data_IF_032314972569
#
_entry.id   IF_032314972569
#
_cell.length_a   1.000
_cell.length_b   1.000
_cell.length_c   1.000
_cell.angle_alpha   90.00
_cell.angle_beta   90.00
_cell.angle_gamma   90.00
#
_symmetry.space_group_name_H-M   'P 1'
#
loop_
_entity.id
_entity.type
_entity.pdbx_description
1 polymer ?
#
# COMPACT_ATOMS: atom_id res chain seq x y z
N UNK A 1 7.82 -21.15 15.14
CA UNK A 1 7.10 -20.59 15.13
C UNK A 1 8.41 -19.59 14.78
N UNK A 2 8.06 -18.54 13.33
CA UNK A 2 8.61 -17.59 13.42
C UNK A 2 8.02 -16.49 14.23
N UNK A 3 8.48 -15.33 14.33
CA UNK A 3 7.67 -14.29 15.31
C UNK A 3 7.66 -13.89 13.90
N UNK A 4 6.10 -13.36 14.58
CA UNK A 4 5.60 -11.68 13.46
C UNK A 4 6.20 -11.25 12.81
N UNK A 5 6.39 -10.92 11.78
CA UNK A 5 7.10 -9.71 11.40
C UNK A 5 6.47 -8.65 11.44
N UNK A 6 6.45 -7.37 11.52
CA UNK A 6 5.75 -6.32 11.92
C UNK A 6 6.39 -5.18 10.61
N UNK A 7 5.13 -4.78 9.99
CA UNK A 7 5.44 -3.83 8.93
C UNK A 7 6.20 -3.11 8.92
N UNK A 8 6.49 -2.26 10.27
CA UNK A 8 7.60 -1.18 10.29
C UNK A 8 9.10 -2.00 10.55
N UNK A 9 9.09 -2.72 10.90
CA UNK A 9 10.77 -3.54 11.19
C UNK A 9 10.88 -3.93 9.59
N UNK A 10 10.21 -4.71 9.02
CA UNK A 10 10.18 -4.44 7.86
C UNK A 10 10.95 -3.32 6.29
N UNK A 11 9.83 -2.10 6.69
CA UNK A 11 9.98 -1.34 6.23
C UNK A 11 10.95 -0.68 6.47
N UNK A 12 11.47 -0.47 7.59
CA UNK A 12 13.01 0.11 8.13
C UNK A 12 13.94 -0.60 7.95
N UNK A 13 13.90 -1.81 7.81
CA UNK A 13 14.90 -2.60 7.75
C UNK A 13 15.06 -2.79 6.10
N UNK A 14 14.27 -2.40 4.99
CA UNK A 14 14.32 -2.71 3.72
C UNK A 14 16.00 -2.53 3.15
N UNK A 15 16.28 -3.20 2.13
CA UNK A 15 17.66 -3.11 1.42
C UNK A 15 17.44 -3.51 -0.13
N UNK A 16 17.28 -2.64 -1.26
CA UNK A 16 16.72 -3.38 -1.95
C UNK A 16 17.78 -4.04 -2.46
N UNK A 17 17.66 -4.93 -3.32
CA UNK A 17 17.94 -5.53 -4.68
C UNK A 17 17.82 -5.03 -6.08
N UNK A 18 18.91 -4.08 -6.25
CA UNK A 18 18.89 -3.34 -7.90
C UNK A 18 18.77 -4.67 -8.76
N UNK A 19 18.10 -5.55 -8.78
CA UNK A 19 17.48 -6.27 -9.88
C UNK A 19 15.52 -6.41 -10.16
N UNK A 20 14.97 -6.27 -11.18
CA UNK A 20 13.79 -6.65 -11.22
C UNK A 20 12.94 -7.49 -10.10
N UNK A 21 13.77 -8.88 -10.75
CA UNK A 21 13.12 -10.09 -10.28
C UNK A 21 13.58 -10.65 -8.56
N UNK A 22 14.49 -9.43 -8.02
CA UNK A 22 15.04 -8.86 -6.64
C UNK A 22 13.74 -8.41 -6.05
N UNK A 23 14.08 -7.40 -6.69
CA UNK A 23 12.70 -6.61 -6.65
C UNK A 23 11.40 -7.21 -5.97
N UNK A 24 11.36 -7.58 -7.29
CA UNK A 24 9.79 -8.36 -7.14
C UNK A 24 9.57 -9.11 -5.71
N UNK A 25 10.39 -10.16 -5.90
CA UNK A 25 10.20 -10.83 -4.58
C UNK A 25 10.37 -10.32 -3.11
N UNK A 26 11.07 -9.00 -3.05
CA UNK A 26 10.97 -8.32 -2.05
C UNK A 26 9.63 -7.68 -1.64
N UNK A 27 9.16 -7.62 -2.91
CA UNK A 27 7.76 -6.63 -2.74
C UNK A 27 6.64 -7.75 -2.58
N UNK A 28 6.95 -8.93 -3.24
CA UNK A 28 5.72 -10.29 -2.69
C UNK A 28 6.47 -10.32 -1.28
N UNK A 29 7.56 -10.43 -0.29
CA UNK A 29 7.52 -10.82 1.02
C UNK A 29 6.69 -9.07 1.79
N UNK A 30 6.86 -8.29 1.57
CA UNK A 30 6.35 -7.10 2.11
C UNK A 30 4.64 -6.87 2.02
N UNK A 31 4.81 -7.54 0.67
CA UNK A 31 2.97 -7.65 0.15
C UNK A 31 2.56 -8.73 1.07
N UNK A 32 3.09 -9.90 1.83
CA UNK A 32 2.64 -11.08 2.56
C UNK A 32 2.38 -10.23 4.19
N UNK A 33 3.08 -9.49 4.22
CA UNK A 33 3.17 -8.70 5.60
C UNK A 33 2.01 -7.42 5.96
N UNK A 34 2.03 -6.46 4.66
CA UNK A 34 0.70 -5.98 4.72
C UNK A 34 -0.78 -6.54 4.29
N UNK A 35 -0.91 -7.86 3.95
CA UNK A 35 -1.80 -8.40 4.09
C UNK A 35 -2.25 -9.06 5.63
N UNK A 36 -1.49 -8.74 6.56
CA UNK A 36 -1.45 -9.52 7.73
C UNK A 36 -1.24 -8.41 8.97
N UNK A 37 -2.28 -7.26 8.33
CA UNK A 37 -2.39 -6.04 9.03
C UNK A 37 -3.41 -5.52 8.53
N UNK A 38 -3.74 -4.05 9.46
CA UNK A 38 -4.53 -3.26 9.21
C UNK A 38 -4.28 -1.69 9.56
N UNK A 39 -5.22 -0.38 8.88
CA UNK A 39 -5.27 0.72 9.52
C UNK A 39 -6.55 0.49 11.09
N UNK A 40 -6.19 1.27 11.70
CA UNK A 40 -7.41 1.61 12.33
C UNK A 40 -7.53 3.15 12.33
N UNK A 41 -8.28 3.66 12.22
CA UNK A 41 -8.50 5.00 12.08
C UNK A 41 -9.82 5.19 12.91
N UNK A 42 -9.17 6.63 13.81
CA UNK A 42 -9.84 7.01 14.95
C UNK A 42 -10.50 6.40 16.03
N UNK A 43 -10.09 5.22 15.97
CA UNK A 43 -10.81 3.78 16.73
C UNK A 43 -11.74 3.55 16.32
N UNK A 44 -12.37 3.94 15.02
CA UNK A 44 -13.59 3.35 14.92
C UNK A 44 -13.93 2.58 14.01
N UNK A 45 -12.64 2.30 12.60
CA UNK A 45 -13.12 1.65 11.82
C UNK A 45 -11.92 1.49 11.77
N UNK A 46 -11.44 -0.25 11.33
CA UNK A 46 -10.18 -1.20 10.57
C UNK A 46 -11.10 -0.85 9.10
N UNK A 47 -9.38 -0.45 8.38
CA UNK A 47 -9.42 -0.51 7.09
C UNK A 47 -7.97 -1.70 6.78
N UNK A 48 -8.53 -3.07 5.74
CA UNK A 48 -7.55 -3.53 4.95
C UNK A 48 -7.58 -4.12 3.75
N UNK A 49 -6.37 -3.39 3.63
CA UNK A 49 -5.64 -3.56 2.22
C UNK A 49 -5.64 -5.30 1.58
N UNK A 50 -6.00 -4.74 0.24
CA UNK A 50 -6.53 -6.46 -0.50
C UNK A 50 -5.78 -6.32 -1.60
N UNK A 51 -5.57 -5.04 -2.26
CA UNK A 51 -4.79 -4.80 -3.58
C UNK A 51 -3.67 -3.56 -3.04
N UNK A 52 -2.40 -4.02 -3.75
CA UNK A 52 -1.42 -3.08 -3.90
C UNK A 52 -0.47 -2.82 -5.10
N UNK A 53 0.03 -1.89 -5.15
CA UNK A 53 1.37 -1.80 -6.40
C UNK A 53 2.09 -1.02 -5.75
N UNK A 54 3.66 -1.69 -6.14
CA UNK A 54 4.69 -1.13 -5.35
C UNK A 54 5.17 0.00 -6.67
N UNK A 55 5.86 0.94 -6.02
CA UNK A 55 6.97 1.88 -6.92
C UNK A 55 8.06 2.10 -6.35
N UNK A 56 9.30 1.95 -7.13
CA UNK A 56 10.69 1.94 -6.51
C UNK A 56 11.71 3.04 -7.87
N UNK A 57 12.12 3.55 -7.03
CA UNK A 57 13.05 4.64 -8.09
C UNK A 57 14.44 4.84 -7.05
N UNK A 58 15.25 4.26 -8.00
CA UNK A 58 16.88 4.23 -7.64
C UNK A 58 17.23 5.56 -7.62
N UNK A 59 17.66 6.59 -6.60
CA UNK A 59 18.28 7.25 -6.82
C UNK A 59 20.27 7.56 -6.62
N UNK A 60 20.62 6.70 -6.07
CA UNK A 60 21.81 6.59 -5.83
C UNK A 60 22.57 5.72 -7.09
N UNK A 61 22.10 5.04 -7.83
CA UNK A 61 22.73 4.67 -9.17
C UNK A 61 22.54 4.64 -10.32
N UNK A 62 20.20 5.31 -10.11
CA UNK A 62 20.06 5.22 -11.21
C UNK A 62 19.76 3.79 -12.08
N UNK A 63 19.72 2.56 -11.33
CA UNK A 63 19.75 1.10 -12.12
C UNK A 63 18.50 1.29 -12.53
N UNK A 64 16.94 1.75 -11.93
CA UNK A 64 15.82 1.09 -11.89
C UNK A 64 15.12 2.66 -11.78
N UNK A 65 14.75 3.06 -12.53
CA UNK A 65 13.93 4.56 -12.66
C UNK A 65 12.50 4.25 -12.82
N UNK A 66 11.64 4.79 -11.79
CA UNK A 66 10.32 5.09 -11.88
C UNK A 66 9.61 6.61 -12.18
N UNK A 67 9.23 6.31 -13.71
CA UNK A 67 8.60 7.90 -14.47
C UNK A 67 7.26 7.96 -13.22
N UNK A 68 6.61 7.20 -12.99
CA UNK A 68 5.02 7.28 -12.53
C UNK A 68 5.15 7.77 -11.16
N UNK A 69 6.48 7.23 -10.54
CA UNK A 69 6.66 8.01 -8.72
C UNK A 69 5.87 9.61 -8.54
N UNK A 70 4.86 9.43 -7.75
CA UNK A 70 4.64 11.09 -7.50
C UNK A 70 5.23 11.64 -6.54
N UNK A 71 6.03 10.65 -5.55
CA UNK A 71 7.01 11.56 -4.45
C UNK A 71 8.81 11.61 -4.78
N UNK A 72 8.79 12.40 -5.70
CA UNK A 72 10.16 12.08 -6.32
C UNK A 72 10.64 13.44 -6.74
N UNK A 73 11.80 13.79 -7.22
CA UNK A 73 12.60 14.75 -7.78
C UNK A 73 12.65 16.07 -6.23
N UNK A 74 12.02 17.34 -6.39
CA UNK A 74 12.49 18.29 -5.39
C UNK A 74 11.68 18.19 -3.88
N UNK A 75 10.63 17.18 -4.10
CA UNK A 75 10.48 16.78 -3.01
C UNK A 75 10.32 16.39 -1.44
N UNK A 76 10.53 16.52 -0.13
CA UNK A 76 11.31 16.06 0.50
C UNK A 76 11.57 14.26 0.49
N UNK A 77 11.86 13.63 1.51
CA UNK A 77 12.50 12.24 2.04
C UNK A 77 10.97 11.98 2.48
N UNK A 78 10.17 10.85 2.91
CA UNK A 78 9.10 10.84 3.83
C UNK A 78 9.75 9.88 4.77
N UNK A 79 9.32 9.92 6.28
CA UNK A 79 9.98 9.31 6.90
C UNK A 79 8.77 7.60 6.34
N UNK A 80 9.45 6.89 7.24
CA UNK A 80 8.81 5.00 6.82
C UNK A 80 7.52 5.21 6.80
N UNK A 81 6.29 5.02 6.23
CA UNK A 81 5.46 4.67 6.70
C UNK A 81 4.27 5.98 6.82
N UNK A 82 4.96 7.06 5.76
CA UNK A 82 4.24 8.24 5.50
C UNK A 82 3.19 7.98 4.84
N UNK A 83 1.69 8.46 4.85
CA UNK A 83 0.81 8.39 4.29
C UNK A 83 0.98 9.78 3.31
N UNK A 84 0.69 9.41 2.24
CA UNK A 84 0.97 10.54 0.85
C UNK A 84 0.00 10.07 -0.12
N UNK A 85 -1.39 11.18 -0.14
CA UNK A 85 -2.23 11.06 -0.68
C UNK A 85 -1.66 11.77 -2.52
N UNK A 86 -2.15 11.06 -3.31
CA UNK A 86 -2.14 11.82 -4.51
C UNK A 86 -3.57 11.42 -5.48
N UNK A 87 -3.86 11.89 -7.06
CA UNK A 87 -4.65 11.80 -7.67
C UNK A 87 -5.18 10.63 -8.36
N UNK A 88 -4.27 9.93 -7.85
CA UNK A 88 -4.25 8.00 -8.02
C UNK A 88 -4.82 7.28 -6.72
N UNK A 89 -4.59 8.01 -5.62
CA UNK A 89 -5.02 7.50 -4.50
C UNK A 89 -3.94 7.65 -3.27
N UNK A 90 -3.94 6.78 -2.46
CA UNK A 90 -2.56 6.77 -1.22
C UNK A 90 -1.74 6.20 -0.88
N UNK A 91 -0.62 6.40 -0.97
CA UNK A 91 0.95 5.65 -0.81
C UNK A 91 1.11 5.55 0.26
N UNK A 92 1.62 4.52 0.77
CA UNK A 92 2.49 4.20 2.23
C UNK A 92 4.24 4.44 1.49
N UNK A 93 4.80 5.28 2.12
CA UNK A 93 6.02 5.42 1.75
C UNK A 93 7.29 4.62 2.59
N UNK A 94 8.29 4.06 1.76
CA UNK A 94 9.30 4.02 2.94
C UNK A 94 10.51 3.90 2.49
N UNK A 95 11.06 5.35 2.29
CA UNK A 95 12.10 5.58 1.06
C UNK A 95 13.36 5.71 2.11
N UNK A 96 14.52 6.21 1.66
CA UNK A 96 16.04 6.26 2.32
C UNK A 96 16.33 7.15 1.71
N UNK A 97 16.98 8.64 2.08
CA UNK A 97 17.74 10.27 2.02
C UNK A 97 18.89 9.07 1.04
N UNK A 98 19.20 10.33 -0.07
CA UNK A 98 20.22 9.87 -1.21
C UNK A 98 20.47 8.49 -1.73
N UNK A 99 19.50 7.63 -1.51
CA UNK A 99 19.50 5.86 -1.90
C UNK A 99 18.57 5.78 -2.90
N UNK A 100 16.94 5.56 -2.51
CA UNK A 100 15.76 5.43 -2.91
C UNK A 100 14.57 6.25 -2.64
N UNK A 101 13.80 6.16 -3.23
CA UNK A 101 12.24 6.61 -3.43
C UNK A 101 11.98 5.17 -3.46
N UNK A 102 10.82 5.01 -2.38
CA UNK A 102 9.69 3.68 -2.89
C UNK A 102 8.47 3.54 -1.90
N UNK A 103 7.33 3.23 -2.42
CA UNK A 103 6.14 3.14 -2.22
C UNK A 103 5.65 1.90 -2.14
N UNK A 104 3.93 2.19 -1.29
CA UNK A 104 3.07 0.52 -1.88
C UNK A 104 1.40 1.88 -2.23
N UNK A 105 1.20 2.10 -3.40
CA UNK A 105 -0.07 2.46 -3.31
C UNK A 105 -0.99 1.53 -2.77
N UNK A 106 -2.51 1.81 -2.08
CA UNK A 106 -3.50 0.67 -2.04
C UNK A 106 -4.61 0.89 -3.23
N UNK A 107 -4.35 -0.01 -4.10
CA UNK A 107 -5.00 0.40 -4.76
C UNK A 107 -6.48 -0.63 -4.51
N UNK A 108 -6.88 -1.82 -3.49
CA UNK A 108 -7.64 -1.94 -3.22
C UNK A 108 -8.17 -2.33 -1.67
N UNK A 109 -9.33 -1.97 -1.16
CA UNK A 109 -9.70 -1.92 0.25
C UNK A 109 -10.67 -2.97 0.86
N UNK A 110 -10.77 -3.52 1.74
CA UNK A 110 -11.76 -3.58 2.39
C UNK A 110 -12.27 -2.38 4.04
N UNK A 111 -13.74 -2.54 4.48
CA UNK A 111 -13.46 -1.70 5.77
C UNK A 111 -14.34 -2.69 6.61
N UNK A 112 -14.28 -2.69 8.33
CA UNK A 112 -15.26 -3.03 8.97
C UNK A 112 -15.28 -1.61 10.12
N UNK A 113 -16.14 -1.40 10.99
CA UNK A 113 -16.74 -1.00 12.00
C UNK A 113 -16.16 -1.45 13.18
N UNK A 114 -15.34 -1.27 13.99
CA UNK A 114 -14.50 -1.80 15.33
C UNK A 114 -16.20 -2.21 15.94
N UNK A 115 -17.26 -2.24 15.88
CA UNK A 115 -18.31 -2.08 16.78
C UNK A 115 -18.57 -3.60 16.04
N UNK A 116 -17.90 -4.01 14.52
CA UNK A 116 -18.37 -5.31 14.62
C UNK A 116 -19.68 -5.51 12.85
N UNK A 117 -19.93 -4.58 12.48
CA UNK A 117 -20.34 -5.13 11.75
C UNK A 117 -19.69 -4.20 10.26
N UNK A 118 -19.55 -5.62 9.53
CA UNK A 118 -19.41 -5.56 8.21
C UNK A 118 -20.33 -4.96 7.47
N UNK A 119 -19.91 -3.48 7.07
CA UNK A 119 -20.50 -2.45 6.07
C UNK A 119 -20.19 -3.23 4.66
N UNK A 120 -20.62 -4.47 4.26
CA UNK A 120 -20.53 -4.56 2.87
C UNK A 120 -20.87 -3.42 1.65
N UNK A 121 -19.65 -2.58 1.45
CA UNK A 121 -19.78 -1.65 0.58
C UNK A 121 -19.85 -2.37 -0.66
N UNK A 122 -20.96 -1.85 -1.38
CA UNK A 122 -20.95 -2.21 -2.86
C UNK A 122 -20.52 -0.56 -3.82
N UNK A 123 -19.69 -1.37 -4.99
CA UNK A 123 -19.34 -0.19 -6.08
C UNK A 123 -20.55 0.63 -6.35
N UNK A 124 -20.76 1.83 -6.08
CA UNK A 124 -21.63 2.71 -6.48
C UNK A 124 -21.68 2.53 -7.93
N UNK A 125 -21.29 2.25 -8.56
CA UNK A 125 -21.21 2.35 -10.57
C UNK A 125 -22.02 0.87 -10.86
N UNK A 126 -21.68 0.02 -10.16
CA UNK A 126 -22.24 -1.43 -11.04
C UNK A 126 -22.69 -2.63 -9.87
N UNK A 127 -22.91 -1.97 -8.38
CA UNK A 127 -23.62 -2.85 -7.90
C UNK A 127 -22.74 -4.48 -7.44
N UNK A 128 -22.04 -4.47 -7.48
CA UNK A 128 -20.70 -5.17 -7.20
C UNK A 128 -20.05 -5.48 -6.09
N UNK A 129 -20.04 -6.40 -5.70
CA UNK A 129 -19.14 -6.73 -3.71
C UNK A 129 -17.85 -6.48 -4.66
N UNK A 130 -17.00 -5.50 -4.42
CA UNK A 130 -15.58 -5.38 -4.90
C UNK A 130 -15.01 -4.30 -4.28
N UNK A 131 -13.57 -4.63 -3.92
CA UNK A 131 -12.53 -4.21 -2.80
C UNK A 131 -13.05 -2.97 -3.48
N UNK A 132 -12.96 -1.63 -2.51
CA UNK A 132 -12.47 -0.27 -2.78
C UNK A 132 -11.47 0.01 -3.46
N UNK A 133 -12.10 1.15 -4.46
CA UNK A 133 -11.15 1.92 -5.10
C UNK A 133 -9.76 2.59 -4.38
N UNK A 134 -8.56 2.58 -4.83
CA UNK A 134 -7.39 3.66 -4.14
C UNK A 134 -8.40 4.92 -3.82
N UNK A 135 -9.07 5.43 -4.71
CA UNK A 135 -9.25 7.32 -4.84
C UNK A 135 -10.48 7.22 -3.91
N UNK A 136 -11.06 6.31 -3.27
CA UNK A 136 -12.08 6.40 -1.91
C UNK A 136 -11.59 6.18 -0.67
N UNK A 137 -10.00 5.66 -0.42
CA UNK A 137 -9.01 5.27 0.78
C UNK A 137 -9.32 6.92 1.26
N UNK A 138 -8.78 8.14 0.40
CA UNK A 138 -8.41 8.97 1.00
C UNK A 138 -9.47 9.75 2.23
N UNK A 139 -11.02 9.50 1.88
CA UNK A 139 -12.41 10.08 2.16
C UNK A 139 -12.12 9.46 3.22
N UNK A 140 -12.25 7.88 3.06
CA UNK A 140 -12.37 7.00 4.30
C UNK A 140 -11.28 7.01 5.32
N UNK A 141 -10.00 7.56 4.98
CA UNK A 141 -9.02 7.63 6.00
C UNK A 141 -9.11 9.39 6.51
N UNK A 142 -9.37 10.12 6.02
CA UNK A 142 -9.78 11.42 6.58
C UNK A 142 -11.33 11.40 7.65
N UNK A 143 -12.04 10.50 6.89
CA UNK A 143 -13.42 10.20 7.85
C UNK A 143 -14.07 12.04 8.32
N UNK A 144 -14.77 11.42 9.59
CA UNK A 144 -14.89 13.08 9.92
C UNK A 144 -13.92 13.97 10.55
N UNK A 145 -12.52 13.76 10.14
CA UNK A 145 -11.53 14.76 10.83
C UNK A 145 -11.97 16.01 10.44
N UNK A 146 -11.96 16.83 11.80
CA UNK A 146 -12.59 18.53 11.68
C UNK A 146 -11.45 19.37 12.08
N UNK A 147 -11.15 20.19 11.48
CA UNK A 147 -9.59 21.08 12.04
C UNK A 147 -10.47 21.94 13.67
N UNK A 148 -11.83 21.60 13.69
CA UNK A 148 -12.15 22.60 14.70
C UNK A 148 -12.10 21.01 15.87
N UNK A 149 -12.23 20.03 15.48
CA UNK A 149 -12.95 18.67 16.55
C UNK A 149 -11.55 17.52 16.60
N UNK A 150 -12.31 16.65 16.68
CA UNK A 150 -11.20 15.16 16.67
C UNK A 150 -10.17 15.49 15.37
N UNK A 151 -9.09 15.63 16.08
CA UNK A 151 -7.93 15.00 15.04
C UNK A 151 -7.58 13.84 14.29
N UNK A 152 -7.01 13.78 13.39
CA UNK A 152 -7.12 12.53 12.50
C UNK A 152 -5.79 11.46 12.83
N UNK A 153 -6.27 10.48 13.53
CA UNK A 153 -5.44 9.25 14.12
C UNK A 153 -5.89 8.06 13.39
N UNK A 154 -4.56 7.49 12.88
CA UNK A 154 -3.78 6.47 11.88
C UNK A 154 -3.33 6.00 12.52
N UNK A 155 -3.45 4.48 12.67
CA UNK A 155 -2.57 3.90 13.24
C UNK A 155 -2.67 2.43 12.26
N UNK A 156 -1.19 2.02 12.11
CA UNK A 156 -1.28 0.19 11.59
C UNK A 156 -1.47 -0.37 12.31
N UNK A 157 -2.18 -1.58 12.67
CA UNK A 157 -2.04 -2.43 13.57
C UNK A 157 -1.70 -4.10 12.84
N UNK A 158 -0.87 -4.41 12.87
CA UNK A 158 0.01 -6.28 12.61
C UNK A 158 -0.96 -6.66 13.60
N UNK A 159 -1.81 -8.14 12.82
CA UNK A 159 -2.02 -8.96 13.34
C UNK A 159 -1.41 -9.97 14.25
N UNK A 160 -1.78 -10.24 15.51
CA UNK A 160 -1.24 -11.27 16.22
C UNK A 160 -0.84 -12.41 15.80
N UNK A 161 -1.14 -12.83 14.59
CA UNK A 161 -0.90 -14.10 14.27
C UNK A 161 -0.45 -14.12 12.61
N UNK A 162 1.18 -14.21 12.10
CA UNK A 162 1.05 -14.59 10.53
C UNK A 162 0.59 -15.60 10.16
N UNK A 163 0.10 -15.01 9.11
CA UNK A 163 -0.85 -16.41 8.12
C UNK A 163 -0.15 -16.15 6.85
N UNK A 164 0.37 -17.11 6.42
CA UNK A 164 0.57 -17.18 4.75
C UNK A 164 -0.65 -16.92 3.35
N UNK A 165 -0.90 -15.68 3.04
CA UNK A 165 -1.98 -15.35 2.41
C UNK A 165 -1.63 -15.55 1.05
N UNK A 166 -2.36 -16.30 0.28
CA UNK A 166 -2.65 -16.44 -1.25
C UNK A 166 -2.72 -15.18 -2.01
N UNK A 167 -1.32 -14.67 -2.68
CA UNK A 167 -0.97 -13.41 -3.02
C UNK A 167 -1.24 -13.96 -5.12
N UNK A 168 -1.69 -13.50 -5.74
CA UNK A 168 -1.33 -13.08 -7.05
C UNK A 168 -0.78 -11.40 -7.41
N UNK A 169 0.44 -12.43 -8.39
CA UNK A 169 1.06 -10.92 -9.45
C UNK A 169 0.67 -10.24 -10.78
N UNK A 170 0.64 -9.14 -11.01
CA UNK A 170 0.39 -8.99 -12.01
C UNK A 170 1.06 -7.66 -12.19
N UNK A 171 0.90 -6.89 -13.75
CA UNK A 171 1.38 -5.76 -13.90
C UNK A 171 0.73 -4.60 -13.73
N UNK A 172 1.39 -3.64 -13.44
CA UNK A 172 0.99 -2.18 -12.40
C UNK A 172 -0.21 -1.75 -13.44
N UNK A 173 -1.56 -1.52 -12.59
CA UNK A 173 -2.50 -0.71 -13.74
C UNK A 173 -2.34 0.84 -14.28
N UNK A 174 -3.01 0.42 -15.48
CA UNK A 174 -2.22 1.54 -15.84
C UNK A 174 -0.64 2.64 -16.31
N UNK A 175 0.69 1.78 -15.66
CA UNK A 175 1.62 2.33 -15.94
C UNK A 175 1.99 1.89 -17.45
N UNK A 176 1.73 1.00 -18.21
CA UNK A 176 1.96 0.48 -19.52
C UNK A 176 1.81 1.22 -20.43
N UNK A 177 0.75 3.09 -20.41
CA UNK A 177 0.91 3.67 -21.61
C UNK A 177 1.17 4.48 -21.74
N UNK A 178 2.75 4.92 -20.44
CA UNK A 178 3.41 5.92 -20.33
C UNK A 178 5.10 5.51 -20.11
N UNK A 179 4.78 4.16 -19.69
CA UNK A 179 6.57 4.01 -19.12
C UNK A 179 7.16 3.13 -20.34
N UNK A 180 6.79 2.07 -21.38
CA UNK A 180 7.15 1.58 -21.85
C UNK A 180 7.78 0.40 -21.05
N UNK A 181 8.93 -0.69 -20.87
CA UNK A 181 9.54 -1.35 -20.20
C UNK A 181 8.97 -1.48 -18.89
N UNK A 182 9.03 -0.60 -18.31
CA UNK A 182 8.56 -0.02 -16.54
C UNK A 182 7.16 -0.75 -16.48
N UNK A 183 6.22 -0.82 -17.69
CA UNK A 183 5.07 -0.77 -17.27
C UNK A 183 4.33 -2.40 -17.04
N UNK A 184 5.70 -3.67 -17.45
CA UNK A 184 5.80 -5.19 -17.30
C UNK A 184 5.92 -5.49 -15.81
N UNK A 185 6.36 -4.34 -15.05
CA UNK A 185 7.05 -5.21 -13.89
C UNK A 185 5.77 -5.90 -13.15
N UNK A 186 5.56 -6.86 -12.26
CA UNK A 186 4.93 -7.21 -12.09
C UNK A 186 4.51 -7.12 -10.29
N UNK A 187 4.73 -5.90 -10.12
CA UNK A 187 4.35 -5.30 -8.73
C UNK A 187 3.16 -4.74 -8.71
N UNK A 188 2.37 -5.58 -8.71
CA UNK A 188 0.62 -5.07 -8.36
C UNK A 188 0.78 -6.61 -7.49
N UNK A 189 0.01 -6.60 -6.61
CA UNK A 189 -0.19 -8.10 -5.27
C UNK A 189 -1.23 -7.52 -5.19
N UNK A 190 -2.26 -8.39 -5.19
CA UNK A 190 -3.74 -8.88 -4.77
C UNK A 190 -3.76 -10.16 -3.73
N UNK A 191 -4.45 -10.35 -2.30
CA UNK A 191 -4.79 -10.88 -1.71
C UNK A 191 -5.93 -11.95 -2.42
N UNK A 192 -6.07 -12.89 -2.19
CA UNK A 192 -6.82 -13.75 -3.11
C UNK A 192 -7.74 -14.22 -1.90
N UNK A 193 -7.61 -14.43 -0.82
CA UNK A 193 -8.27 -15.36 0.39
C UNK A 193 -9.21 -13.88 1.16
N UNK A 194 -9.12 -12.99 0.15
CA UNK A 194 -10.21 -11.77 0.88
C UNK A 194 -10.95 -11.40 -0.90
N UNK A 195 -10.55 -12.00 -1.51
CA UNK A 195 -11.73 -11.53 -3.10
C UNK A 195 -12.73 -12.89 -3.32
N UNK A 196 -12.31 -13.77 -2.74
CA UNK A 196 -12.87 -15.59 -2.66
C UNK A 196 -14.65 -15.48 -2.29
#
# INVERSE_FOLDING_TARGET
MKTPQKLKEVLEQFTPVYTIDGLTRQFEDIAQVVFNGHFVVNGEYEIYPIDIEFYFHDEENGIIVEPQMYHKGDLPYFPVGSIYPHSSGVDMTFEREGKYRASFLMRGYTYKSVSGEKEEYTNKTNNKKSPFRSQYLWEDLLGNASVFGKGLNIVWVDNAEFKKVDIASSARVNVNKISGENGDRMWHFTNLDMIK
#
